data_IF_046670593489
#
_entry.id   IF_046670593489
#
_cell.length_a   1.000
_cell.length_b   1.000
_cell.length_c   1.000
_cell.angle_alpha   90.00
_cell.angle_beta   90.00
_cell.angle_gamma   90.00
#
_symmetry.space_group_name_H-M   'P 1'
#
loop_
_entity.id
_entity.type
_entity.pdbx_description
1 polymer ?
#
# COMPACT_ATOMS: atom_id res chain seq x y z
N UNK A 1 4.89 -6.32 30.71
CA UNK A 1 5.46 -5.05 31.04
C UNK A 1 5.33 -4.31 29.37
N UNK A 2 4.76 -3.08 28.91
CA UNK A 2 4.85 -2.49 27.96
C UNK A 2 5.54 -0.98 28.07
N UNK A 3 6.27 -0.70 27.29
CA UNK A 3 6.64 0.63 27.01
C UNK A 3 6.37 1.76 25.70
N UNK A 4 6.80 2.91 25.70
CA UNK A 4 6.14 3.78 25.00
C UNK A 4 7.05 3.35 23.39
N UNK A 5 6.36 3.25 22.57
CA UNK A 5 6.51 2.92 21.01
C UNK A 5 5.84 4.14 20.06
N UNK A 6 6.82 5.01 19.38
CA UNK A 6 6.63 5.47 18.27
C UNK A 6 6.31 4.27 17.37
N UNK A 7 5.33 4.13 16.45
CA UNK A 7 4.71 2.99 15.67
C UNK A 7 4.44 3.90 14.13
N UNK A 8 5.01 2.73 13.27
CA UNK A 8 4.54 2.94 11.77
C UNK A 8 3.02 2.19 11.76
N UNK A 9 2.28 2.62 10.47
CA UNK A 9 1.12 1.91 10.33
C UNK A 9 1.09 1.76 9.26
N UNK A 10 1.00 0.49 7.92
CA UNK A 10 0.59 0.50 6.78
C UNK A 10 -0.82 0.14 6.59
N UNK A 11 -1.27 1.29 5.95
CA UNK A 11 -3.02 1.21 5.40
C UNK A 11 -3.46 0.87 4.00
N UNK A 12 -4.20 -0.01 3.72
CA UNK A 12 -4.41 0.26 2.09
C UNK A 12 -5.87 -0.20 2.12
N UNK A 13 -6.11 -0.56 0.79
CA UNK A 13 -7.59 -0.55 0.11
C UNK A 13 -8.26 -1.87 0.79
N UNK A 14 -9.55 -2.19 -0.30
CA UNK A 14 -9.64 -3.45 -0.13
C UNK A 14 -9.58 -4.08 -1.35
N UNK A 15 -9.54 -3.30 -2.51
CA UNK A 15 -8.89 -3.90 -3.72
C UNK A 15 -7.96 -4.24 -3.74
N UNK A 16 -6.80 -3.57 -3.28
CA UNK A 16 -5.31 -3.83 -3.14
C UNK A 16 -4.87 -5.08 -2.72
N UNK A 17 -6.07 -5.37 -1.50
CA UNK A 17 -5.56 -6.63 -1.08
C UNK A 17 -6.26 -7.99 -1.88
N UNK A 18 -7.10 -7.63 -2.52
CA UNK A 18 -8.04 -8.53 -3.59
C UNK A 18 -7.23 -8.93 -4.63
N UNK A 19 -6.79 -7.88 -5.06
CA UNK A 19 -5.62 -7.70 -6.41
C UNK A 19 -4.27 -8.95 -5.62
N UNK A 20 -3.81 -8.41 -4.91
CA UNK A 20 -2.84 -9.22 -4.40
C UNK A 20 -3.01 -10.92 -4.44
N UNK A 21 -4.49 -10.73 -3.38
CA UNK A 21 -5.11 -11.98 -3.42
C UNK A 21 -5.15 -13.24 -4.55
N UNK A 22 -5.68 -12.45 -6.10
CA UNK A 22 -5.72 -12.74 -7.18
C UNK A 22 -4.49 -13.20 -8.33
N UNK A 23 -3.26 -12.50 -7.76
CA UNK A 23 -2.13 -12.71 -8.21
C UNK A 23 -1.35 -13.38 -7.69
N UNK A 24 -1.85 -13.98 -6.20
CA UNK A 24 -1.14 -15.17 -5.32
C UNK A 24 -1.02 -16.30 -6.33
N UNK A 25 -1.67 -17.32 -6.55
CA UNK A 25 -1.77 -18.37 -7.30
C UNK A 25 -0.67 -18.20 -8.71
N UNK A 26 -0.41 -17.11 -9.69
CA UNK A 26 0.68 -16.89 -10.45
C UNK A 26 1.67 -16.85 -9.84
N UNK A 27 2.11 -16.13 -8.61
CA UNK A 27 3.06 -15.81 -7.97
C UNK A 27 4.16 -16.85 -7.26
N UNK A 28 3.41 -17.30 -6.54
CA UNK A 28 4.25 -18.60 -5.59
C UNK A 28 4.66 -19.50 -6.08
N UNK A 29 4.18 -19.72 -7.29
CA UNK A 29 5.04 -21.06 -8.12
C UNK A 29 6.06 -20.23 -9.13
N UNK A 30 6.16 -18.80 -9.22
CA UNK A 30 7.37 -18.14 -9.64
C UNK A 30 8.46 -17.98 -8.63
N UNK A 31 8.22 -18.20 -7.18
CA UNK A 31 8.68 -17.83 -5.95
C UNK A 31 9.22 -19.14 -5.74
N UNK A 32 9.21 -20.26 -6.25
CA UNK A 32 8.94 -21.78 -5.97
C UNK A 32 8.29 -21.76 -4.25
N UNK A 33 7.24 -21.05 -3.97
CA UNK A 33 6.50 -21.43 -3.09
C UNK A 33 5.08 -21.82 -2.93
N UNK A 34 4.96 -22.48 -2.56
CA UNK A 34 3.17 -23.11 -1.67
C UNK A 34 2.08 -21.69 -2.21
N UNK A 35 0.94 -21.82 -2.64
CA UNK A 35 0.14 -21.10 -2.32
C UNK A 35 -0.11 -21.01 -1.13
N UNK A 36 -0.29 -21.72 0.04
CA UNK A 36 -0.39 -21.64 1.04
C UNK A 36 1.10 -20.69 2.05
N UNK A 37 2.00 -20.99 1.36
CA UNK A 37 2.79 -20.35 2.49
C UNK A 37 2.96 -18.64 2.04
N UNK A 38 2.53 -18.50 0.78
CA UNK A 38 2.64 -17.28 0.29
C UNK A 38 1.44 -16.55 1.13
N UNK A 39 -0.02 -17.31 1.15
CA UNK A 39 -1.01 -16.69 1.74
C UNK A 39 -0.42 -16.49 2.76
N UNK A 40 0.10 -17.13 3.52
CA UNK A 40 0.70 -17.25 5.34
C UNK A 40 1.38 -16.01 5.45
N UNK A 41 2.44 -15.88 4.51
CA UNK A 41 3.40 -14.76 4.47
C UNK A 41 2.00 -13.36 4.11
N UNK A 42 1.91 -13.31 3.49
CA UNK A 42 0.84 -12.16 3.35
C UNK A 42 0.20 -11.74 4.62
N UNK A 43 -0.78 -13.42 4.90
CA UNK A 43 -1.46 -12.63 6.17
C UNK A 43 -0.71 -12.19 7.89
N UNK A 44 0.35 -12.04 7.52
CA UNK A 44 1.65 -12.21 8.67
C UNK A 44 1.61 -10.45 8.25
N UNK A 45 1.51 -9.56 7.75
CA UNK A 45 1.81 -8.01 7.46
C UNK A 45 0.67 -7.46 7.84
N UNK A 46 1.68 -6.57 8.72
CA UNK A 46 0.83 -5.49 9.73
C UNK A 46 0.08 -4.41 9.00
N UNK A 47 -0.97 -4.98 8.14
CA UNK A 47 -1.67 -4.16 6.76
C UNK A 47 -3.55 -3.33 7.48
N UNK A 48 -3.72 -2.65 7.85
CA UNK A 48 -4.88 -2.02 8.36
C UNK A 48 -5.47 -2.11 6.95
N UNK A 49 -7.22 -2.47 6.48
CA UNK A 49 -7.90 -2.03 5.39
C UNK A 49 -8.51 -1.41 5.78
N UNK A 50 -8.71 -0.15 4.93
CA UNK A 50 -9.43 0.87 5.63
C UNK A 50 -10.66 0.89 4.88
N UNK A 51 -12.00 1.03 5.62
CA UNK A 51 -13.13 1.00 4.98
C UNK A 51 -13.67 2.22 3.68
N UNK A 52 -14.33 1.70 2.37
CA UNK A 52 -14.56 3.13 1.61
C UNK A 52 -14.92 4.14 1.53
N UNK A 53 -16.12 4.01 2.70
CA UNK A 53 -16.56 5.49 3.61
C UNK A 53 -15.78 6.22 4.40
N UNK A 54 -14.41 5.93 4.54
CA UNK A 54 -13.02 6.71 5.14
C UNK A 54 -12.63 7.68 3.84
N UNK A 55 -12.50 7.29 2.52
CA UNK A 55 -11.98 8.05 1.40
C UNK A 55 -12.91 8.14 0.10
N UNK A 56 -14.57 8.03 0.22
CA UNK A 56 -15.11 7.85 -1.33
C UNK A 56 -15.18 9.50 -1.75
N UNK A 57 -14.89 10.08 -0.63
CA UNK A 57 -15.17 11.95 -1.36
C UNK A 57 -14.17 11.78 -1.45
N UNK A 58 -13.02 11.77 -1.86
CA UNK A 58 -11.48 11.69 -2.19
C UNK A 58 -11.82 11.20 -4.07
N UNK A 59 -12.62 10.02 -3.96
CA UNK A 59 -12.66 9.14 -5.16
C UNK A 59 -12.65 10.10 -6.61
N UNK A 60 -13.61 11.14 -6.85
CA UNK A 60 -13.32 12.00 -7.80
C UNK A 60 -11.86 13.11 -7.83
N UNK A 61 -11.48 13.49 -7.25
CA UNK A 61 -10.24 14.04 -6.66
C UNK A 61 -8.68 13.02 -7.34
N UNK A 62 -9.03 11.75 -7.09
CA UNK A 62 -8.21 10.79 -7.23
C UNK A 62 -8.27 10.25 -8.97
N UNK A 63 -9.60 10.02 -9.44
CA UNK A 63 -9.91 10.12 -10.48
C UNK A 63 -8.82 10.91 -11.67
N UNK A 64 -9.27 12.29 -11.47
CA UNK A 64 -8.86 13.30 -12.35
C UNK A 64 -7.42 13.28 -12.36
N UNK A 65 -6.67 12.73 -10.85
CA UNK A 65 -4.97 12.85 -10.79
C UNK A 65 -4.72 11.52 -11.45
N UNK A 66 -5.08 10.27 -11.39
CA UNK A 66 -4.34 9.27 -11.45
C UNK A 66 -5.60 8.14 -12.53
N UNK A 67 -6.79 8.42 -12.80
CA UNK A 67 -7.70 7.54 -13.22
C UNK A 67 -7.45 7.36 -15.02
N UNK A 68 -6.60 8.25 -15.30
CA UNK A 68 -6.31 7.93 -17.00
C UNK A 68 -5.18 7.08 -17.08
N UNK A 69 -4.10 7.67 -16.46
CA UNK A 69 -3.17 6.52 -16.38
C UNK A 69 -3.01 5.30 -15.52
N UNK A 70 -3.73 5.04 -14.79
CA UNK A 70 -4.09 3.65 -14.18
C UNK A 70 -5.51 3.89 -13.08
N UNK A 71 -6.26 3.42 -13.91
CA UNK A 71 -7.71 3.19 -13.09
C UNK A 71 -7.95 2.07 -11.81
N UNK A 72 -7.09 1.53 -11.87
CA UNK A 72 -6.87 0.77 -10.88
C UNK A 72 -6.16 0.96 -9.52
N UNK A 73 -5.35 2.04 -9.49
CA UNK A 73 -5.10 3.44 -8.41
C UNK A 73 -5.83 4.03 -8.03
N UNK A 74 -6.97 4.41 -8.03
CA UNK A 74 -7.74 5.52 -8.36
C UNK A 74 -8.20 5.56 -6.54
N UNK A 75 -8.43 3.86 -6.13
CA UNK A 75 -8.94 3.86 -4.39
C UNK A 75 -7.55 4.02 -3.61
N UNK A 76 -6.47 4.17 -3.93
CA UNK A 76 -5.35 3.99 -3.16
C UNK A 76 -4.89 5.10 -3.28
N UNK A 77 -4.84 5.99 -4.62
CA UNK A 77 -4.37 7.67 -4.11
C UNK A 77 -5.79 8.22 -3.45
N UNK A 78 -7.34 8.31 -3.50
CA UNK A 78 -8.56 8.50 -2.62
C UNK A 78 -7.87 8.62 -1.19
N UNK A 79 -7.23 6.96 -1.03
CA UNK A 79 -6.69 6.86 0.21
C UNK A 79 -6.30 7.90 0.85
N UNK A 80 -5.12 7.96 0.12
CA UNK A 80 -4.15 8.38 0.43
C UNK A 80 -4.40 9.95 0.61
N UNK A 81 -4.74 10.51 -0.49
CA UNK A 81 -5.29 12.15 0.10
C UNK A 81 -6.23 12.25 1.62
N UNK A 82 -7.44 11.28 1.50
CA UNK A 82 -8.41 11.38 2.55
C UNK A 82 -7.46 11.36 4.31
N UNK A 83 -6.26 10.56 4.18
CA UNK A 83 -5.66 10.53 5.43
C UNK A 83 -4.22 11.19 5.27
N UNK A 84 -4.16 12.29 4.13
CA UNK A 84 -2.99 12.84 4.21
C UNK A 84 -1.50 12.55 4.51
N UNK A 85 -1.52 11.25 4.20
CA UNK A 85 -0.24 10.14 4.10
C UNK A 85 0.48 9.91 2.62
N UNK A 86 1.50 9.42 2.83
CA UNK A 86 2.80 9.22 1.75
C UNK A 86 2.29 7.71 1.23
N UNK A 87 2.51 7.30 0.14
CA UNK A 87 2.73 6.37 -0.63
C UNK A 87 3.54 5.69 -0.71
N UNK A 88 3.42 4.32 -0.40
CA UNK A 88 4.60 3.02 -0.67
C UNK A 88 3.97 2.75 -1.94
N UNK A 89 5.07 2.93 -2.93
CA UNK A 89 4.91 1.66 -4.29
C UNK A 89 6.22 2.03 -5.02
N UNK A 90 6.70 0.98 -5.49
CA UNK A 90 7.56 1.37 -6.98
C UNK A 90 7.34 1.66 -8.23
N UNK A 91 6.12 1.75 -8.45
CA UNK A 91 5.17 2.13 -9.41
C UNK A 91 5.34 3.76 -10.18
N UNK A 92 5.56 3.63 -11.27
CA UNK A 92 5.96 5.15 -11.71
C UNK A 92 4.91 6.23 -11.99
N UNK A 93 3.59 5.87 -12.27
CA UNK A 93 2.70 5.97 -12.75
C UNK A 93 2.32 7.31 -10.86
N UNK A 94 2.31 6.55 -9.82
CA UNK A 94 2.14 6.96 -8.53
C UNK A 94 3.66 7.57 -7.94
N UNK A 95 4.72 7.39 -8.22
CA UNK A 95 5.95 7.96 -8.46
C UNK A 95 6.09 9.79 -8.56
N UNK A 96 4.97 9.62 -9.74
CA UNK A 96 5.65 10.75 -10.75
C UNK A 96 4.54 11.91 -10.48
N UNK A 97 3.30 11.12 -9.17
CA UNK A 97 2.15 12.39 -8.76
C UNK A 97 2.47 13.48 -8.08
N UNK A 98 2.93 14.62 -8.40
CA UNK A 98 2.90 16.10 -7.40
C UNK A 98 2.46 16.21 -6.00
N UNK A 99 0.89 15.76 -6.23
CA UNK A 99 0.40 15.97 -4.92
C UNK A 99 0.64 14.86 -4.02
N UNK A 100 0.99 13.89 -4.10
CA UNK A 100 0.97 12.69 -2.94
C UNK A 100 2.59 12.40 -3.03
N UNK A 101 2.96 13.05 -1.36
CA UNK A 101 4.70 12.22 -1.60
C UNK A 101 4.64 10.64 -1.48
N UNK A 102 5.45 10.18 -2.55
CA UNK A 102 5.96 8.33 -2.43
C UNK A 102 6.89 8.00 -2.30
N UNK A 103 6.96 6.77 -1.47
CA UNK A 103 8.37 6.39 -1.48
C UNK A 103 8.26 5.14 -2.15
N UNK A 104 9.74 4.92 -2.80
CA UNK A 104 10.26 3.47 -3.22
C UNK A 104 10.29 2.25 -1.96
N UNK A 105 10.31 1.22 -2.76
CA UNK A 105 10.71 -0.09 -1.30
C UNK A 105 11.89 0.66 -0.79
N UNK A 106 13.26 1.04 -1.87
CA UNK A 106 14.24 1.48 -1.45
C UNK A 106 14.36 2.63 -0.22
N UNK A 107 13.68 3.52 -0.36
CA UNK A 107 13.55 4.49 0.85
C UNK A 107 12.57 3.96 1.69
N UNK A 108 11.37 3.60 1.65
CA UNK A 108 10.89 2.69 3.18
C UNK A 108 11.51 1.70 3.51
N UNK A 109 12.51 1.35 3.35
CA UNK A 109 13.66 0.33 4.19
C UNK A 109 14.47 1.36 4.64
N UNK A 110 15.48 2.44 4.34
CA UNK A 110 16.04 3.21 4.74
C UNK A 110 15.50 4.41 5.83
N UNK A 111 14.06 4.42 5.64
CA UNK A 111 12.97 5.36 6.10
C UNK A 111 12.90 3.76 7.93
N UNK A 112 12.52 2.79 7.60
CA UNK A 112 12.67 1.64 8.62
C UNK A 112 14.18 1.46 9.24
N UNK A 113 14.59 1.36 8.69
CA UNK A 113 16.41 1.09 9.14
C UNK A 113 16.88 2.34 10.18
N UNK A 114 16.02 3.72 9.76
CA UNK A 114 16.03 4.59 10.83
C UNK A 114 15.21 4.71 11.68
N UNK A 115 13.89 4.08 11.98
CA UNK A 115 13.04 3.75 12.74
C UNK A 115 13.75 2.88 13.90
N UNK A 116 14.52 2.21 13.17
CA UNK A 116 14.44 0.80 14.39
C UNK A 116 15.88 1.09 14.58
N UNK A 117 16.43 2.34 14.80
CA UNK A 117 17.97 2.24 15.50
C UNK A 117 19.41 1.51 15.16
N UNK A 118 19.32 0.78 13.94
CA UNK A 118 20.23 0.36 13.18
C UNK A 118 20.78 0.62 12.25
#
# INVERSE_FOLDING_TARGET
MFVEAKTLKFVTTASVVNEVKEYIPVLAPKKGLSREVMEAAFSLLELEVIKKETYSGQIPVATDLIGKRDPEDVELVALALALKCPVWSNDNDLVELKQIKTYTTAEMLCILEGFLGF
#
